data_IF_494575896433
#
_entry.id   IF_494575896433
#
_cell.length_a   1.000
_cell.length_b   1.000
_cell.length_c   1.000
_cell.angle_alpha   90.00
_cell.angle_beta   90.00
_cell.angle_gamma   90.00
#
_symmetry.space_group_name_H-M   'P 1'
#
loop_
_entity.id
_entity.type
_entity.pdbx_description
1 polymer ?
#
# COMPACT_ATOMS: atom_id res chain seq x y z
N UNK A 1 -7.67 11.11 -32.01
CA UNK A 1 -7.54 11.92 -31.02
C UNK A 1 -6.32 11.24 -30.21
N UNK A 2 -5.35 11.86 -29.95
CA UNK A 2 -4.22 11.10 -29.26
C UNK A 2 -4.31 11.54 -27.48
N UNK A 3 -4.22 10.36 -26.88
CA UNK A 3 -4.52 10.62 -25.33
C UNK A 3 -2.70 10.35 -25.12
N UNK A 4 -2.69 11.38 -25.11
CA UNK A 4 -1.33 11.55 -24.47
C UNK A 4 -1.26 11.65 -22.69
N UNK A 5 -1.61 10.53 -22.54
CA UNK A 5 -1.68 9.81 -20.96
C UNK A 5 -0.58 9.12 -20.78
N UNK A 6 0.44 9.53 -19.63
CA UNK A 6 1.12 9.08 -18.85
C UNK A 6 0.65 7.48 -18.69
N UNK A 7 1.33 6.08 -18.85
CA UNK A 7 0.68 4.85 -18.57
C UNK A 7 0.90 4.37 -16.81
N UNK A 8 -0.53 3.82 -16.81
CA UNK A 8 -0.83 3.50 -15.88
C UNK A 8 0.55 2.74 -15.45
N UNK A 9 0.93 2.74 -14.16
CA UNK A 9 2.30 2.36 -13.11
C UNK A 9 1.25 0.93 -12.40
N UNK A 10 2.03 0.26 -12.17
CA UNK A 10 1.65 -0.92 -11.52
C UNK A 10 2.06 -1.39 -10.26
N UNK A 11 1.68 -1.35 -9.01
CA UNK A 11 2.05 -2.11 -7.84
C UNK A 11 1.74 -3.84 -7.72
N UNK A 12 2.55 -4.55 -7.81
CA UNK A 12 2.51 -6.24 -7.28
C UNK A 12 2.33 -6.49 -5.92
N UNK A 13 1.12 -7.08 -5.96
CA UNK A 13 1.17 -7.11 -3.78
C UNK A 13 0.83 -8.62 -3.88
N UNK A 14 1.25 -9.56 -4.31
CA UNK A 14 0.99 -11.18 -4.30
C UNK A 14 1.59 -11.70 -3.11
N UNK A 15 3.45 -10.98 -2.70
CA UNK A 15 4.29 -11.48 -1.96
C UNK A 15 3.78 -11.29 -0.70
N UNK A 16 2.75 -9.73 -0.63
CA UNK A 16 2.21 -9.77 0.75
C UNK A 16 0.67 -9.64 1.20
N UNK A 17 -0.38 -8.77 0.19
CA UNK A 17 -1.45 -9.24 0.46
C UNK A 17 -1.92 -10.31 -0.15
N UNK A 18 -2.05 -10.92 -1.08
CA UNK A 18 -2.09 -12.18 -1.68
C UNK A 18 -1.81 -13.37 -0.57
N UNK A 19 -0.50 -13.17 -0.13
CA UNK A 19 0.14 -14.42 0.84
C UNK A 19 -0.85 -14.41 2.08
N UNK A 20 -1.21 -12.65 2.11
CA UNK A 20 -2.09 -12.97 3.52
C UNK A 20 -3.27 -13.39 3.50
N UNK A 21 -4.30 -12.77 2.23
CA UNK A 21 -5.61 -13.26 2.16
C UNK A 21 -5.76 -15.13 1.46
N UNK A 22 -4.86 -15.59 0.71
CA UNK A 22 -4.96 -16.70 0.70
C UNK A 22 -4.30 -18.10 1.38
N UNK A 23 -2.69 -17.91 1.98
CA UNK A 23 -2.15 -18.24 2.54
C UNK A 23 -1.84 -18.47 3.60
N UNK A 24 -2.56 -17.52 4.77
CA UNK A 24 -2.93 -16.70 6.10
C UNK A 24 -1.03 -16.61 5.85
N UNK A 25 -0.34 -15.85 5.22
CA UNK A 25 0.76 -15.62 5.45
C UNK A 25 1.19 -16.46 5.48
N UNK A 26 1.62 -17.54 5.17
CA UNK A 26 2.46 -18.77 5.41
C UNK A 26 3.26 -19.17 4.02
N UNK A 27 3.19 -18.19 2.96
CA UNK A 27 4.11 -18.58 2.13
C UNK A 27 5.83 -18.13 2.07
N UNK A 28 6.83 -19.19 2.30
CA UNK A 28 7.59 -19.26 2.66
C UNK A 28 8.86 -18.48 1.84
N UNK A 29 9.83 -17.99 2.31
CA UNK A 29 10.96 -17.20 1.72
C UNK A 29 11.43 -17.49 0.60
N UNK A 30 11.88 -19.26 0.87
CA UNK A 30 12.38 -20.32 -0.21
C UNK A 30 11.22 -20.29 -1.90
N UNK A 31 9.89 -20.33 -1.04
CA UNK A 31 9.12 -20.35 -2.30
C UNK A 31 8.63 -18.77 -2.86
N UNK A 32 8.95 -17.87 -2.34
CA UNK A 32 9.61 -16.55 -2.89
C UNK A 32 10.08 -15.91 -3.52
N UNK A 33 11.55 -16.56 -3.50
CA UNK A 33 13.16 -16.43 -3.99
C UNK A 33 12.75 -16.59 -5.98
N UNK A 34 12.60 -18.06 -6.01
CA UNK A 34 12.83 -18.50 -7.40
C UNK A 34 11.20 -17.47 -8.13
N UNK A 35 10.20 -16.99 -7.72
CA UNK A 35 9.15 -16.18 -8.42
C UNK A 35 10.02 -14.78 -8.74
N UNK A 36 10.72 -14.43 -7.63
CA UNK A 36 10.55 -12.75 -7.12
C UNK A 36 11.72 -12.46 -8.13
N UNK A 37 12.79 -13.15 -8.09
CA UNK A 37 13.43 -12.81 -9.69
C UNK A 37 12.78 -12.52 -10.84
N UNK A 38 11.59 -13.70 -11.48
CA UNK A 38 11.24 -13.23 -12.84
C UNK A 38 10.31 -12.11 -12.42
N UNK A 39 9.63 -11.68 -11.56
CA UNK A 39 8.96 -10.46 -11.25
C UNK A 39 9.65 -9.14 -10.82
N UNK A 40 11.30 -9.47 -11.00
CA UNK A 40 11.70 -8.21 -11.31
C UNK A 40 12.21 -7.70 -12.76
N UNK A 41 11.99 -8.65 -13.51
CA UNK A 41 11.97 -8.65 -14.66
C UNK A 41 10.91 -7.92 -15.76
N UNK A 42 9.72 -7.93 -14.89
CA UNK A 42 8.18 -7.80 -15.71
C UNK A 42 8.12 -5.57 -15.66
N UNK A 43 8.81 -5.06 -14.94
CA UNK A 43 8.59 -3.84 -14.61
C UNK A 43 7.59 -3.49 -13.77
N UNK A 44 7.49 -3.75 -12.66
CA UNK A 44 6.59 -2.83 -12.08
C UNK A 44 7.06 -2.02 -11.28
N UNK A 45 6.54 -0.40 -11.61
CA UNK A 45 6.87 0.17 -10.41
C UNK A 45 7.11 0.01 -8.96
N UNK A 46 6.77 -1.03 -8.18
CA UNK A 46 6.82 -1.45 -6.60
C UNK A 46 6.48 -2.97 -6.71
N UNK A 47 6.89 -3.60 -6.12
CA UNK A 47 6.27 -5.05 -5.02
C UNK A 47 6.12 -5.07 -3.79
N UNK A 48 4.66 -4.90 -3.04
CA UNK A 48 4.64 -5.18 -1.75
C UNK A 48 4.81 -6.40 -1.41
N UNK A 49 5.82 -6.59 -0.95
CA UNK A 49 6.80 -7.82 -0.07
C UNK A 49 6.91 -7.63 1.60
N UNK A 50 6.50 -7.02 2.24
CA UNK A 50 6.47 -6.88 3.56
C UNK A 50 5.28 -6.14 4.25
N UNK A 51 5.24 -6.03 5.41
CA UNK A 51 4.26 -5.29 6.56
C UNK A 51 4.34 -6.06 8.27
N UNK A 52 3.13 -5.70 8.49
CA UNK A 52 3.24 -6.33 10.30
C UNK A 52 2.89 -7.85 10.14
N UNK A 53 1.60 -7.95 9.51
CA UNK A 53 1.41 -10.07 9.51
C UNK A 53 2.38 -10.64 8.87
N UNK A 54 2.97 -10.02 7.91
CA UNK A 54 3.97 -10.82 7.50
C UNK A 54 5.49 -10.83 8.54
N UNK A 55 5.65 -9.73 8.85
CA UNK A 55 6.92 -9.69 10.59
C UNK A 55 6.47 -10.40 11.43
N UNK A 56 5.17 -11.02 12.14
CA UNK A 56 4.51 -11.50 12.85
C UNK A 56 4.58 -12.74 12.26
N UNK A 57 4.31 -13.04 11.12
CA UNK A 57 4.15 -14.60 10.56
C UNK A 57 5.28 -15.42 10.53
N UNK A 58 6.78 -14.39 9.84
CA UNK A 58 7.89 -14.99 9.83
C UNK A 58 8.26 -15.55 11.28
N UNK A 59 8.05 -14.32 12.54
CA UNK A 59 8.54 -15.28 14.04
C UNK A 59 7.66 -16.12 14.36
N UNK A 60 6.54 -15.98 13.91
CA UNK A 60 5.62 -17.22 14.81
C UNK A 60 5.49 -18.42 14.22
N UNK A 61 5.25 -18.17 13.16
CA UNK A 61 5.03 -19.65 12.17
C UNK A 61 5.89 -20.30 11.19
N UNK A 62 6.61 -19.34 10.70
CA UNK A 62 7.51 -20.18 9.64
C UNK A 62 9.32 -19.79 9.98
N UNK A 63 9.45 -19.61 11.29
CA UNK A 63 10.74 -19.56 12.15
C UNK A 63 11.70 -18.93 11.03
N UNK A 64 11.61 -17.37 10.24
CA UNK A 64 12.15 -16.96 9.89
C UNK A 64 13.17 -15.59 10.37
N UNK A 65 13.64 -15.02 9.72
CA UNK A 65 14.02 -13.86 10.89
C UNK A 65 13.37 -12.68 9.64
N UNK A 66 12.52 -11.92 9.70
CA UNK A 66 11.64 -10.68 9.31
C UNK A 66 12.86 -10.21 8.37
N UNK A 67 13.78 -9.40 8.67
CA UNK A 67 14.82 -8.62 8.38
C UNK A 67 15.34 -8.83 7.54
N UNK A 68 15.91 -10.52 7.53
CA UNK A 68 16.51 -11.29 6.35
C UNK A 68 15.80 -11.55 5.32
N UNK A 69 14.37 -11.58 5.39
CA UNK A 69 13.80 -11.60 4.09
C UNK A 69 13.70 -10.76 3.50
N UNK A 70 13.83 -9.59 3.90
CA UNK A 70 13.34 -8.46 3.08
C UNK A 70 14.89 -8.11 2.04
N UNK A 71 16.17 -8.56 2.66
CA UNK A 71 17.13 -8.53 2.46
C UNK A 71 18.00 -9.70 1.80
N UNK A 72 16.90 -10.38 1.22
CA UNK A 72 16.41 -12.13 0.10
C UNK A 72 15.82 -11.39 -0.96
N UNK A 73 14.66 -10.88 0.07
CA UNK A 73 13.97 -10.59 -1.67
C UNK A 73 14.72 -9.35 -2.59
N UNK A 74 14.88 -8.55 -1.77
CA UNK A 74 15.71 -7.07 -2.28
C UNK A 74 17.13 -7.85 -3.28
N UNK A 75 17.82 -8.46 -2.84
CA UNK A 75 18.89 -9.31 -3.52
C UNK A 75 18.72 -10.00 -4.67
N UNK A 76 17.50 -10.74 -4.72
CA UNK A 76 16.82 -10.58 -5.98
C UNK A 76 16.10 -9.96 -7.10
N UNK A 77 15.79 -9.26 -6.46
CA UNK A 77 15.07 -7.95 -7.25
C UNK A 77 15.49 -6.57 -6.99
N UNK A 78 16.96 -6.27 -7.84
CA UNK A 78 17.44 -5.21 -7.42
C UNK A 78 16.89 -3.95 -8.28
N UNK A 79 16.21 -4.36 -9.31
CA UNK A 79 15.36 -3.38 -10.16
C UNK A 79 13.90 -2.87 -9.58
N UNK A 80 13.22 -3.74 -9.03
CA UNK A 80 11.81 -3.36 -8.40
C UNK A 80 11.85 -2.47 -7.06
N UNK A 81 11.64 -1.66 -6.61
CA UNK A 81 11.32 -1.15 -5.35
C UNK A 81 10.50 -2.00 -4.45
N UNK A 82 11.28 -1.89 -3.20
CA UNK A 82 10.36 -2.71 -2.34
C UNK A 82 9.53 -2.14 -1.53
N UNK A 83 8.25 -2.56 -1.48
CA UNK A 83 6.93 -1.65 -0.78
C UNK A 83 6.34 -2.77 0.75
N UNK A 84 6.35 -1.60 1.82
CA UNK A 84 5.41 -2.47 2.80
C UNK A 84 4.31 -1.57 3.49
N UNK A 85 3.56 -2.19 3.75
CA UNK A 85 2.39 -1.79 4.45
C UNK A 85 2.57 -1.50 5.72
N UNK A 86 2.38 -0.38 6.55
CA UNK A 86 2.90 0.36 7.80
C UNK A 86 1.90 0.93 8.44
N UNK A 87 1.40 0.48 9.66
CA UNK A 87 0.30 0.78 10.53
C UNK A 87 0.47 2.09 11.19
N UNK A 88 1.69 3.40 10.77
CA UNK A 88 1.81 4.53 11.43
C UNK A 88 2.75 4.00 12.50
N UNK A 89 1.90 5.02 13.93
CA UNK A 89 2.23 4.83 15.10
C UNK A 89 2.44 3.87 16.15
N UNK A 90 1.02 2.38 15.21
CA UNK A 90 1.58 1.16 15.69
C UNK A 90 2.55 0.64 14.68
N UNK A 91 3.32 0.43 14.08
CA UNK A 91 4.70 -0.29 13.24
C UNK A 91 3.43 -1.25 12.72
N UNK A 92 4.06 -2.63 13.13
CA UNK A 92 3.52 -3.64 12.95
C UNK A 92 2.31 -4.05 14.17
N UNK A 93 2.01 -3.48 15.24
CA UNK A 93 1.61 -4.02 16.63
C UNK A 93 -0.21 -3.31 16.21
N UNK A 94 -0.45 -3.38 17.90
CA UNK A 94 -1.73 -3.20 17.69
C UNK A 94 -1.80 -2.17 19.01
N UNK A 95 -0.77 -1.53 19.31
CA UNK A 95 -1.10 -0.29 20.20
C UNK A 95 0.15 0.67 19.69
N UNK A 96 -0.24 1.74 20.38
CA UNK A 96 1.24 2.98 20.12
C UNK A 96 1.89 2.99 20.57
N UNK A 97 3.59 3.22 19.61
CA UNK A 97 4.72 3.08 19.95
C UNK A 97 5.43 4.61 20.45
N UNK A 98 6.30 4.76 21.25
CA UNK A 98 6.91 6.23 21.12
C UNK A 98 7.96 6.36 19.81
N UNK A 99 8.07 7.71 19.40
CA UNK A 99 8.08 8.41 18.47
C UNK A 99 9.51 7.76 17.46
N UNK A 100 10.48 7.74 19.10
CA UNK A 100 11.79 7.26 18.77
C UNK A 100 12.10 5.88 18.07
N UNK A 101 10.61 5.17 18.30
CA UNK A 101 11.15 3.29 18.21
C UNK A 101 10.58 3.57 17.15
N UNK A 102 9.22 4.03 15.98
CA UNK A 102 9.02 4.28 15.36
C UNK A 102 10.53 4.79 13.90
N UNK A 103 10.46 5.80 14.75
CA UNK A 103 12.36 6.39 13.58
C UNK A 103 13.23 5.29 13.58
N UNK A 104 13.18 4.32 14.68
CA UNK A 104 14.64 3.73 14.62
C UNK A 104 14.00 2.07 13.81
N UNK A 105 12.11 1.89 13.93
CA UNK A 105 11.90 0.95 12.83
C UNK A 105 11.78 1.42 11.44
N UNK A 106 11.57 2.50 11.14
CA UNK A 106 11.88 3.11 9.81
C UNK A 106 13.38 2.86 9.15
N UNK A 107 14.43 3.54 10.14
CA UNK A 107 15.72 3.50 9.88
C UNK A 107 16.05 1.94 9.39
N UNK A 108 15.87 1.29 10.45
CA UNK A 108 16.31 -0.47 9.85
C UNK A 108 15.58 -1.07 8.94
N UNK A 109 14.06 -0.59 8.38
CA UNK A 109 13.17 -1.55 7.61
C UNK A 109 13.93 -0.86 6.02
N UNK A 110 14.24 0.61 5.61
CA UNK A 110 14.77 1.51 5.13
C UNK A 110 15.82 0.67 4.64
N UNK A 111 17.43 0.28 5.10
CA UNK A 111 18.69 -0.39 5.96
C UNK A 111 18.29 -1.58 4.92
N UNK A 112 17.14 -2.18 5.43
CA UNK A 112 16.87 -3.78 5.05
C UNK A 112 16.06 -3.71 3.29
N UNK A 113 16.36 -2.82 2.55
CA UNK A 113 15.81 -3.04 1.16
C UNK A 113 14.29 -2.20 1.27
N UNK A 114 13.82 -1.92 2.30
CA UNK A 114 12.13 -1.06 1.67
C UNK A 114 12.65 0.00 1.52
N UNK A 115 11.64 0.90 0.39
CA UNK A 115 12.25 2.02 -0.67
C UNK A 115 10.85 2.68 -0.52
N UNK A 116 9.58 2.54 -0.42
CA UNK A 116 8.17 2.57 0.37
C UNK A 116 7.49 2.25 1.15
N UNK A 117 7.00 3.24 1.97
CA UNK A 117 6.09 3.35 3.18
C UNK A 117 5.08 3.51 2.98
N UNK A 118 4.01 2.69 2.74
CA UNK A 118 2.49 3.08 2.95
C UNK A 118 1.65 2.92 4.01
N UNK A 119 2.21 4.01 4.65
CA UNK A 119 1.20 4.57 5.49
C UNK A 119 -0.19 4.58 6.12
N UNK A 120 -0.54 4.06 6.83
CA UNK A 120 -2.41 3.75 7.08
C UNK A 120 -2.78 3.57 8.33
N UNK A 121 -3.70 4.43 8.16
CA UNK A 121 -4.82 4.09 10.18
C UNK A 121 -5.98 3.86 9.38
N UNK A 122 -6.69 2.49 10.23
CA UNK A 122 -7.48 1.98 10.51
C UNK A 122 -9.24 2.79 9.94
N UNK A 123 -8.64 3.99 10.86
CA UNK A 123 -9.68 4.68 11.42
C UNK A 123 -9.95 6.06 10.77
N UNK A 124 -8.62 6.03 9.77
CA UNK A 124 -8.14 7.51 9.10
C UNK A 124 -7.90 8.72 10.09
N UNK A 125 -7.18 8.34 11.15
CA UNK A 125 -6.87 9.47 11.86
C UNK A 125 -5.31 10.09 11.89
N UNK A 126 -5.47 11.08 11.29
CA UNK A 126 -3.79 11.54 11.05
C UNK A 126 -2.78 11.86 11.76
N UNK A 127 -3.10 11.36 12.69
CA UNK A 127 -2.26 12.11 14.04
C UNK A 127 -1.49 10.72 14.13
N UNK A 128 -2.00 9.47 13.63
CA UNK A 128 -1.30 8.29 13.71
C UNK A 128 -1.14 7.99 12.90
N UNK A 129 -0.35 9.01 11.61
CA UNK A 129 0.20 8.87 10.78
C UNK A 129 0.94 10.00 10.50
N UNK A 130 1.30 11.01 10.92
CA UNK A 130 1.72 12.15 10.76
C UNK A 130 3.47 11.70 11.16
N UNK A 131 3.70 11.34 12.63
CA UNK A 131 5.31 10.88 13.08
C UNK A 131 5.79 9.88 11.96
N UNK A 132 5.22 9.10 11.53
CA UNK A 132 5.42 8.15 10.42
C UNK A 132 5.89 8.49 9.35
N UNK A 133 5.06 9.49 8.62
CA UNK A 133 5.10 10.07 7.24
C UNK A 133 6.52 11.00 7.39
N UNK A 134 6.85 11.45 8.50
CA UNK A 134 8.29 12.72 8.61
C UNK A 134 9.24 11.64 8.96
N UNK A 135 9.09 10.92 9.62
CA UNK A 135 10.35 9.35 9.80
C UNK A 135 10.71 8.94 8.44
N UNK A 136 9.90 8.71 7.50
CA UNK A 136 10.45 8.25 6.16
C UNK A 136 10.85 8.97 5.08
N UNK A 137 10.56 10.53 5.23
CA UNK A 137 11.00 11.42 4.85
C UNK A 137 11.82 12.13 5.44
N UNK A 138 12.46 11.74 6.74
CA UNK A 138 13.68 12.17 7.21
C UNK A 138 14.95 11.62 6.82
N UNK A 139 14.32 10.57 6.01
CA UNK A 139 15.60 9.36 5.74
C UNK A 139 15.97 9.28 4.33
N UNK A 140 15.15 10.23 3.42
CA UNK A 140 14.90 10.23 2.13
C UNK A 140 13.66 9.38 1.14
N UNK A 141 13.32 8.94 2.35
CA UNK A 141 12.32 7.50 1.42
C UNK A 141 11.24 8.10 0.81
N UNK A 142 10.33 7.03 0.22
CA UNK A 142 9.01 7.52 0.04
C UNK A 142 7.61 7.00 1.00
N UNK A 143 7.26 8.20 1.38
CA UNK A 143 6.15 7.92 1.87
C UNK A 143 4.68 8.03 1.06
N UNK A 144 3.92 6.86 1.05
CA UNK A 144 2.28 6.94 0.60
C UNK A 144 1.89 6.67 1.52
N UNK A 145 0.60 7.73 1.84
CA UNK A 145 -0.28 8.39 2.66
C UNK A 145 -1.58 7.60 2.18
N UNK A 146 -2.61 7.08 3.27
CA UNK A 146 -3.36 6.21 2.87
C UNK A 146 -4.93 6.74 3.54
N UNK A 147 -5.75 6.79 2.46
CA UNK A 147 -7.43 6.70 2.69
C UNK A 147 -7.39 5.64 2.60
N UNK A 148 -7.79 5.46 4.15
CA UNK A 148 -8.85 3.80 4.20
C UNK A 148 -10.41 4.08 3.83
N UNK A 149 -10.89 4.02 2.68
CA UNK A 149 -11.64 4.17 1.98
C UNK A 149 -13.51 3.47 2.46
N UNK A 150 -13.89 4.00 3.18
CA UNK A 150 -15.72 3.65 3.33
C UNK A 150 -16.56 4.21 3.07
N UNK A 151 -17.85 3.99 2.95
CA UNK A 151 -18.82 4.73 3.36
C UNK A 151 -19.75 5.11 4.06
N UNK A 152 -19.95 6.26 5.11
CA UNK A 152 -20.98 6.32 6.05
C UNK A 152 -21.72 7.76 5.59
N UNK A 153 -22.74 8.14 6.45
CA UNK A 153 -23.07 9.29 6.87
C UNK A 153 -22.31 10.27 7.17
N UNK A 154 -20.73 10.19 7.37
CA UNK A 154 -20.08 11.42 7.93
C UNK A 154 -18.92 11.04 7.26
N UNK A 155 -18.85 10.10 5.87
CA UNK A 155 -17.75 10.11 4.90
C UNK A 155 -18.43 10.72 3.55
N UNK A 156 -18.13 12.39 3.44
CA UNK A 156 -18.42 12.36 2.10
C UNK A 156 -16.93 12.95 1.42
N UNK A 157 -17.03 13.29 -0.07
CA UNK A 157 -16.21 13.54 -0.96
C UNK A 157 -15.07 14.49 -0.28
N UNK A 158 -15.45 15.43 0.45
CA UNK A 158 -15.02 16.94 0.97
C UNK A 158 -14.11 16.52 1.95
N UNK A 159 -14.80 15.05 3.40
CA UNK A 159 -13.80 14.32 4.08
C UNK A 159 -12.49 13.68 3.71
N UNK A 160 -12.74 12.91 2.44
CA UNK A 160 -11.48 12.71 1.53
C UNK A 160 -10.71 13.19 0.90
N UNK A 161 -11.00 14.37 0.75
CA UNK A 161 -10.33 15.82 -0.20
C UNK A 161 -9.48 16.38 1.02
N UNK A 162 -9.87 16.57 2.37
CA UNK A 162 -9.62 17.15 3.41
C UNK A 162 -8.28 16.13 3.90
N UNK A 163 -8.43 15.09 3.91
CA UNK A 163 -7.75 14.08 4.15
C UNK A 163 -6.61 13.79 3.60
N UNK A 164 -6.91 14.24 2.49
CA UNK A 164 -5.85 13.55 1.51
C UNK A 164 -4.57 14.82 1.50
N UNK A 165 -5.23 16.09 1.52
CA UNK A 165 -4.44 17.37 1.98
C UNK A 165 -3.49 17.44 2.85
N UNK A 166 -4.20 16.59 4.00
CA UNK A 166 -3.52 16.51 5.58
C UNK A 166 -2.22 15.40 5.35
N UNK A 167 -2.54 14.54 4.27
CA UNK A 167 -1.55 13.28 4.65
C UNK A 167 -0.19 14.04 3.32
N UNK A 168 -0.70 15.02 2.06
CA UNK A 168 0.22 15.91 1.58
C UNK A 168 1.00 16.92 2.27
N UNK A 169 0.47 17.99 2.97
CA UNK A 169 1.08 18.56 4.23
C UNK A 169 2.07 18.12 5.08
N UNK A 170 1.50 16.74 5.76
CA UNK A 170 2.52 16.02 6.48
C UNK A 170 3.37 15.53 5.65
N UNK A 171 3.88 15.31 4.30
CA UNK A 171 4.72 15.35 3.56
C UNK A 171 4.45 13.66 2.71
N UNK A 172 3.28 13.32 2.85
CA UNK A 172 3.09 12.05 1.69
C UNK A 172 3.98 12.31 -0.16
N UNK A 173 4.56 11.51 -0.50
CA UNK A 173 4.87 11.71 -1.54
C UNK A 173 4.20 11.30 -2.70
N UNK A 174 3.37 10.28 -2.46
CA UNK A 174 1.84 9.58 -3.15
C UNK A 174 1.05 9.30 -1.96
N UNK A 175 -0.49 9.41 -2.73
CA UNK A 175 -1.33 9.16 -1.74
C UNK A 175 -2.29 7.77 -2.30
N UNK A 176 -2.68 6.54 -1.38
CA UNK A 176 -3.09 5.04 -1.84
C UNK A 176 -4.58 5.43 -1.38
N UNK A 177 -5.88 5.47 -2.38
CA UNK A 177 -6.79 5.23 -2.19
C UNK A 177 -6.80 3.73 -1.55
N UNK A 178 -7.83 3.43 -0.34
CA UNK A 178 -7.59 1.80 -0.26
C UNK A 178 -9.13 1.74 0.02
N UNK A 179 -9.74 0.68 -1.07
CA UNK A 179 -10.83 -0.08 -0.72
C UNK A 179 -9.95 -1.44 -0.42
N UNK A 180 -10.81 -1.70 0.86
CA UNK A 180 -10.29 -2.97 1.60
C UNK A 180 -11.51 -3.66 1.45
N UNK A 181 -12.86 -2.95 1.73
CA UNK A 181 -13.75 -4.01 1.50
C UNK A 181 -15.09 -3.83 0.03
N UNK A 182 -14.42 -3.22 -1.34
CA UNK A 182 -14.59 -2.97 -2.45
C UNK A 182 -16.10 -2.55 -2.32
N UNK A 183 -16.30 -1.57 -1.82
CA UNK A 183 -17.20 -0.30 -1.78
C UNK A 183 -17.56 0.85 -2.96
N UNK A 184 -16.06 1.26 -3.42
CA UNK A 184 -15.83 2.22 -4.13
C UNK A 184 -16.65 1.83 -5.70
N UNK A 185 -17.83 2.68 -5.86
CA UNK A 185 -18.17 1.79 -7.33
C UNK A 185 -17.36 2.85 -7.96
N UNK A 186 -18.09 2.31 -9.64
CA UNK A 186 -17.02 2.99 -10.73
C UNK A 186 -17.21 4.79 -10.76
N UNK A 187 -18.46 4.84 -10.58
CA UNK A 187 -18.86 6.54 -10.92
C UNK A 187 -18.20 7.41 -9.41
N UNK A 188 -18.59 6.89 -8.74
CA UNK A 188 -17.92 7.51 -7.34
C UNK A 188 -16.32 7.00 -7.30
N UNK A 189 -15.66 6.30 -8.03
CA UNK A 189 -13.94 6.37 -7.86
C UNK A 189 -13.79 7.53 -9.14
N UNK A 190 -14.50 7.21 -9.84
CA UNK A 190 -14.76 8.49 -11.27
C UNK A 190 -14.13 9.65 -10.62
N UNK A 191 -15.85 10.00 -9.96
CA UNK A 191 -15.27 11.62 -9.22
C UNK A 191 -14.51 11.72 -8.47
N UNK A 192 -14.09 10.64 -7.52
CA UNK A 192 -13.27 11.29 -6.80
C UNK A 192 -11.89 11.38 -6.86
N UNK A 193 -11.46 10.40 -7.66
CA UNK A 193 -9.68 10.60 -8.75
C UNK A 193 -10.04 12.24 -9.07
N UNK A 194 -10.99 12.11 -9.86
CA UNK A 194 -11.49 13.64 -10.34
C UNK A 194 -11.57 15.01 -9.66
N UNK A 195 -11.71 14.84 -8.25
CA UNK A 195 -11.54 15.55 -7.45
C UNK A 195 -10.27 15.69 -6.57
N UNK A 196 -9.77 14.66 -6.24
CA UNK A 196 -8.16 14.43 -5.55
C UNK A 196 -7.28 15.14 -6.64
N UNK A 197 -7.26 14.44 -7.59
CA UNK A 197 -6.65 15.04 -8.78
C UNK A 197 -5.84 16.71 -8.75
N UNK A 198 -7.23 17.44 -8.79
CA UNK A 198 -7.48 19.10 -8.53
C UNK A 198 -6.79 19.13 -7.10
N UNK A 199 -7.11 18.48 -6.03
CA UNK A 199 -6.56 18.91 -4.64
C UNK A 199 -5.33 18.58 -4.23
N UNK A 200 -4.75 17.96 -4.75
CA UNK A 200 -3.40 17.18 -3.92
C UNK A 200 -2.54 17.21 -5.64
N UNK A 201 -1.03 17.55 -5.78
CA UNK A 201 -0.30 17.76 -6.49
C UNK A 201 0.57 16.11 -6.80
N UNK A 202 0.47 15.55 -5.47
CA UNK A 202 1.20 14.59 -5.45
C UNK A 202 0.18 13.13 -6.14
N UNK A 203 1.21 12.07 -6.66
CA UNK A 203 0.39 10.98 -7.24
C UNK A 203 -0.21 10.07 -6.50
N UNK A 204 -1.22 9.81 -6.96
CA UNK A 204 -2.95 8.90 -6.74
C UNK A 204 -2.63 7.79 -7.21
N UNK A 205 -2.87 6.37 -6.35
CA UNK A 205 -2.42 5.42 -6.06
C UNK A 205 -3.94 4.62 -5.66
N UNK A 206 -4.82 3.86 -7.02
CA UNK A 206 -6.46 3.12 -6.14
C UNK A 206 -5.76 1.62 -6.02
N UNK A 207 -5.77 1.20 -4.52
CA UNK A 207 -6.09 -0.37 -4.10
C UNK A 207 -7.40 -0.56 -3.82
N UNK A 208 -8.11 -1.62 -4.82
CA UNK A 208 -9.57 -1.77 -4.39
C UNK A 208 -9.29 -3.49 -4.80
N UNK A 209 -9.88 -3.86 -3.04
CA UNK A 209 -10.20 -5.25 -3.53
C UNK A 209 -11.69 -5.70 -4.39
N UNK A 210 -11.73 -6.80 -4.88
CA UNK A 210 -13.22 -7.32 -5.69
C UNK A 210 -14.06 -8.25 -4.82
N UNK A 211 -14.41 -7.57 -3.53
CA UNK A 211 -15.23 -8.31 -2.95
C UNK A 211 -16.27 -8.71 -3.40
N UNK A 212 -16.69 -7.37 -3.76
CA UNK A 212 -18.21 -6.73 -4.26
C UNK A 212 -18.09 -7.46 -6.34
N UNK A 213 -17.65 -7.67 -6.14
CA UNK A 213 -16.74 -7.72 -7.88
C UNK A 213 -16.65 -6.63 -9.09
N UNK A 214 -16.80 -5.66 -8.82
CA UNK A 214 -16.93 -3.71 -9.02
C UNK A 214 -15.28 -3.94 -9.44
N UNK A 215 -14.48 -4.39 -8.77
CA UNK A 215 -12.80 -3.18 -8.75
C UNK A 215 -12.91 -3.26 -10.15
N UNK A 216 -12.50 -4.29 -11.02
CA UNK A 216 -12.37 -4.04 -12.51
C UNK A 216 -12.98 -2.90 -13.23
N UNK A 217 -14.20 -2.82 -13.06
CA UNK A 217 -14.95 -1.49 -13.59
C UNK A 217 -14.55 0.11 -12.72
N UNK A 218 -14.68 -0.62 -11.27
CA UNK A 218 -14.07 1.12 -10.61
C UNK A 218 -12.54 1.43 -10.85
N UNK A 219 -11.71 0.03 -10.90
CA UNK A 219 -10.22 0.79 -11.70
C UNK A 219 -10.39 0.95 -13.24
N UNK A 220 -10.94 0.72 -14.15
CA UNK A 220 -11.55 1.32 -15.69
C UNK A 220 -11.62 2.61 -15.24
N UNK A 221 -12.75 3.03 -14.23
CA UNK A 221 -13.21 4.56 -14.65
C UNK A 221 -12.11 5.43 -13.39
N UNK A 222 -11.72 4.72 -12.93
CA UNK A 222 -10.15 5.60 -11.98
C UNK A 222 -9.01 6.16 -13.36
N UNK A 223 -9.26 5.06 -14.20
CA UNK A 223 -7.99 5.28 -14.88
C UNK A 223 -8.75 6.41 -16.08
N UNK A 224 -9.81 6.08 -16.48
CA UNK A 224 -10.41 7.73 -17.52
C UNK A 224 -10.05 8.87 -16.11
N UNK A 225 -10.25 8.72 -15.23
CA UNK A 225 -10.42 9.99 -14.74
C UNK A 225 -8.62 10.37 -14.26
N UNK A 226 -7.92 9.71 -14.46
CA UNK A 226 -6.41 9.87 -14.31
C UNK A 226 -6.20 9.52 -13.16
N UNK A 227 -6.10 8.29 -12.42
CA UNK A 227 -5.29 7.91 -11.79
C UNK A 227 -3.56 7.75 -12.44
N UNK A 228 -2.85 7.51 -11.28
CA UNK A 228 -1.39 7.37 -12.03
C UNK A 228 -0.50 5.58 -11.81
N UNK A 229 -1.20 5.25 -10.59
CA UNK A 229 -1.02 3.62 -10.10
C UNK A 229 -2.40 2.89 -9.85
N UNK A 230 -1.70 1.43 -10.18
CA UNK A 230 -3.54 0.75 -9.27
C UNK A 230 -1.99 -0.63 -8.98
N UNK A 231 -2.77 -1.36 -8.59
CA UNK A 231 -2.91 -2.80 -7.92
C UNK A 231 -3.34 -3.61 -9.03
N UNK A 232 -1.98 -4.65 -9.13
CA UNK A 232 -2.31 -5.93 -9.42
C UNK A 232 -2.29 -7.33 -8.63
N UNK A 233 -3.09 -8.33 -8.81
CA UNK A 233 -3.54 -9.30 -7.57
C UNK A 233 -4.24 -8.56 -6.86
N UNK A 234 -5.18 -8.11 -7.16
CA UNK A 234 -6.43 -7.69 -6.17
C UNK A 234 -6.95 -8.97 -5.55
N UNK A 235 -6.41 -8.98 -3.89
CA UNK A 235 -6.76 -10.76 -4.17
C UNK A 235 -8.48 -10.62 -3.46
N UNK A 236 -9.32 -11.51 -3.41
CA UNK A 236 -10.40 -11.93 -3.60
C UNK A 236 -9.99 -12.74 -2.13
N UNK A 237 -10.23 -12.45 -1.14
CA UNK A 237 -10.51 -13.71 0.10
C UNK A 237 -11.71 -14.28 -0.66
N UNK A 238 -11.38 -15.29 -1.48
CA UNK A 238 -12.35 -16.74 -1.71
C UNK A 238 -12.29 -17.13 -0.25
N UNK A 239 -12.89 -17.16 0.65
CA UNK A 239 -13.15 -18.08 1.39
C UNK A 239 -14.23 -18.86 0.98
N UNK A 240 -13.98 -19.90 0.50
CA UNK A 240 -14.81 -20.56 0.14
C UNK A 240 -15.15 -21.57 1.28
N UNK A 241 -16.98 -20.80 2.03
CA UNK A 241 -17.50 -21.55 2.83
C UNK A 241 -17.75 -22.74 2.63
N UNK A 242 -16.81 -23.57 2.78
CA UNK A 242 -16.85 -25.41 3.54
C UNK A 242 -17.90 -25.83 4.18
#
# INVERSE_FOLDING_TARGET
MKIDKKPLELTEVVFRDGSQSLLATRLKLDDILPIAEKVDDIGFYSVESWGGATFDACIRFLAEDPWERIREIKKVMPKTRQQMLFRGQNILGYRHYADDVVKKFVERAAESGIEIFRVFDALNDIRNMTSSIAAVGDIGMHAQGTLSYTTSPVHTIETWIDLAKSLEDAGANSICIKDMAGLLTPYNGYELVCRLKKAVSVPLQLHAHATTGMSTATILKCCEAGIDLSLIHISEPTRLHG
#
